data_IF_148278568410
#
_entry.id   IF_148278568410
#
_cell.length_a   1.000
_cell.length_b   1.000
_cell.length_c   1.000
_cell.angle_alpha   90.00
_cell.angle_beta   90.00
_cell.angle_gamma   90.00
#
_symmetry.space_group_name_H-M   'P 1'
#
loop_
_entity.id
_entity.type
_entity.pdbx_description
1 polymer ?
#
# COMPACT_ATOMS: atom_id res chain seq x y z
N UNK A 1 -3.99 -8.87 -30.72
CA UNK A 1 -4.06 -9.43 -29.49
C UNK A 1 -4.64 -10.19 -29.81
N UNK A 2 -4.40 -11.47 -29.32
CA UNK A 2 -5.50 -12.57 -29.51
C UNK A 2 -6.12 -12.77 -28.82
N UNK A 3 -7.21 -12.75 -29.10
CA UNK A 3 -8.78 -13.32 -28.03
C UNK A 3 -8.17 -14.37 -27.36
N UNK A 4 -8.04 -14.65 -26.69
CA UNK A 4 -7.92 -15.67 -25.18
C UNK A 4 -9.75 -16.14 -25.17
N UNK A 5 -10.35 -17.47 -26.19
CA UNK A 5 -11.51 -17.66 -25.32
C UNK A 5 -11.57 -17.89 -24.25
N UNK A 6 -12.15 -17.50 -23.17
CA UNK A 6 -12.18 -17.95 -21.74
C UNK A 6 -12.64 -19.68 -21.61
N UNK A 7 -12.40 -20.41 -21.29
CA UNK A 7 -13.06 -21.46 -20.42
C UNK A 7 -14.42 -21.50 -19.97
N UNK A 8 -15.80 -22.32 -20.15
CA UNK A 8 -16.66 -22.13 -19.25
C UNK A 8 -16.50 -22.42 -17.85
N UNK A 9 -15.38 -23.14 -17.54
CA UNK A 9 -15.33 -23.17 -16.06
C UNK A 9 -14.01 -22.82 -15.68
N UNK A 10 -13.90 -22.51 -14.94
CA UNK A 10 -12.16 -22.41 -14.34
C UNK A 10 -11.83 -23.04 -12.30
N UNK A 11 -10.69 -23.67 -12.60
CA UNK A 11 -10.19 -23.78 -10.69
C UNK A 11 -9.54 -22.65 -10.20
N UNK A 12 -10.19 -22.13 -8.82
CA UNK A 12 -10.04 -21.58 -8.02
C UNK A 12 -9.26 -22.25 -6.89
N UNK A 13 -7.48 -21.61 -5.97
CA UNK A 13 -7.59 -22.39 -5.22
C UNK A 13 -6.88 -21.68 -4.17
N UNK A 14 -8.22 -21.42 -3.15
CA UNK A 14 -8.89 -20.72 -2.10
C UNK A 14 -8.30 -20.92 -0.81
N UNK A 15 -7.15 -19.95 -0.14
CA UNK A 15 -7.11 -20.62 1.12
C UNK A 15 -8.26 -20.30 1.96
N UNK A 16 -7.98 -21.42 2.57
CA UNK A 16 -9.29 -21.71 3.60
C UNK A 16 -9.00 -21.81 5.38
N UNK A 17 -9.87 -21.54 6.17
CA UNK A 17 -9.72 -21.78 7.62
C UNK A 17 -8.93 -21.19 8.68
N UNK A 18 -8.57 -21.17 9.96
CA UNK A 18 -7.98 -20.47 10.85
C UNK A 18 -6.34 -21.30 11.25
N UNK A 19 -5.81 -20.40 11.89
CA UNK A 19 -4.65 -21.01 12.30
C UNK A 19 -3.67 -22.30 11.62
N UNK A 20 -3.24 -23.67 12.40
CA UNK A 20 -2.72 -24.35 12.02
C UNK A 20 -3.63 -25.41 10.74
N UNK A 21 -4.99 -24.98 11.08
CA UNK A 21 -5.89 -25.78 10.03
C UNK A 21 -5.95 -25.11 8.83
N UNK A 22 -5.73 -23.98 8.63
CA UNK A 22 -5.31 -23.43 7.42
C UNK A 22 -4.68 -23.96 6.12
N UNK A 23 -5.31 -24.15 5.28
CA UNK A 23 -4.82 -24.53 3.43
C UNK A 23 -5.62 -24.15 2.63
N UNK A 24 -5.33 -24.62 1.72
CA UNK A 24 -5.99 -24.43 0.40
C UNK A 24 -7.01 -25.75 0.19
N UNK A 25 -8.01 -24.73 -0.59
CA UNK A 25 -9.21 -25.69 -0.85
C UNK A 25 -9.22 -25.29 -2.54
N UNK A 26 -9.47 -26.63 -3.22
CA UNK A 26 -9.90 -26.19 -5.00
C UNK A 26 -11.46 -26.23 -5.03
N UNK A 27 -11.73 -25.01 -6.14
CA UNK A 27 -13.44 -24.83 -6.11
C UNK A 27 -13.19 -25.03 -8.42
N UNK A 28 -14.29 -25.07 -8.13
CA UNK A 28 -14.32 -25.15 -10.16
C UNK A 28 -15.86 -24.42 -10.60
N UNK A 29 -15.34 -23.17 -10.51
CA UNK A 29 -16.90 -22.43 -10.88
C UNK A 29 -16.97 -22.04 -12.41
N UNK A 30 -18.03 -20.94 -13.09
CA UNK A 30 -18.42 -21.11 -14.46
C UNK A 30 -17.65 -19.53 -14.55
N UNK A 31 -17.41 -19.33 -15.46
CA UNK A 31 -16.48 -18.03 -15.91
C UNK A 31 -17.20 -17.59 -17.10
N UNK A 32 -16.91 -16.28 -17.02
CA UNK A 32 -18.00 -15.37 -18.59
C UNK A 32 -16.87 -14.24 -18.54
N UNK A 33 -17.07 -13.71 -19.84
CA UNK A 33 -16.48 -12.55 -20.30
C UNK A 33 -16.71 -11.40 -19.51
N UNK A 34 -15.86 -10.71 -18.47
CA UNK A 34 -15.54 -9.46 -18.31
C UNK A 34 -15.68 -9.33 -16.46
N UNK A 35 -15.63 -10.96 -16.22
CA UNK A 35 -15.75 -11.52 -14.87
C UNK A 35 -14.53 -11.24 -14.25
N UNK A 36 -14.32 -10.62 -12.68
CA UNK A 36 -13.25 -10.58 -12.03
C UNK A 36 -12.89 -11.62 -10.99
N UNK A 37 -11.70 -11.79 -10.96
CA UNK A 37 -11.77 -12.60 -9.63
C UNK A 37 -12.66 -12.43 -8.43
N UNK A 38 -12.55 -11.50 -8.02
CA UNK A 38 -13.99 -11.11 -7.03
C UNK A 38 -15.14 -11.98 -6.95
N UNK A 39 -15.76 -11.80 -8.61
CA UNK A 39 -16.76 -12.97 -9.03
C UNK A 39 -17.07 -14.13 -8.79
N UNK A 40 -15.79 -14.50 -9.09
CA UNK A 40 -15.30 -16.18 -9.08
C UNK A 40 -15.31 -16.99 -7.56
N UNK A 41 -15.24 -15.63 -6.78
CA UNK A 41 -14.92 -15.93 -5.34
C UNK A 41 -16.37 -15.60 -5.34
N UNK A 42 -17.30 -14.84 -4.75
CA UNK A 42 -18.47 -14.64 -4.81
C UNK A 42 -19.27 -15.98 -5.52
N UNK A 43 -19.33 -16.41 -6.30
CA UNK A 43 -19.53 -17.44 -7.10
C UNK A 43 -19.48 -18.93 -6.19
N UNK A 44 -18.44 -19.33 -5.45
CA UNK A 44 -18.20 -20.28 -4.63
C UNK A 44 -18.61 -19.62 -3.78
N UNK A 45 -18.80 -18.75 -3.17
CA UNK A 45 -19.72 -18.74 -1.65
C UNK A 45 -20.74 -18.59 -2.36
N UNK A 46 -21.57 -18.65 -3.08
CA UNK A 46 -22.79 -18.57 -3.18
C UNK A 46 -23.24 -20.56 -3.65
N UNK A 47 -22.47 -21.13 -4.18
CA UNK A 47 -23.04 -22.75 -4.65
C UNK A 47 -22.10 -23.43 -3.83
N UNK A 48 -20.84 -23.43 -3.34
CA UNK A 48 -20.05 -24.20 -2.56
C UNK A 48 -19.72 -23.73 -1.36
N UNK A 49 -19.83 -22.66 -1.07
CA UNK A 49 -18.63 -22.58 0.37
C UNK A 49 -19.34 -21.29 0.63
N UNK A 50 -20.55 -21.44 1.75
CA UNK A 50 -21.21 -20.20 1.85
C UNK A 50 -20.76 -19.27 2.98
N UNK A 51 -19.48 -20.44 4.07
CA UNK A 51 -18.86 -19.54 5.31
C UNK A 51 -17.44 -19.02 4.57
N UNK A 52 -17.13 -19.06 3.62
CA UNK A 52 -15.73 -18.30 2.59
C UNK A 52 -15.85 -16.76 3.31
N UNK A 53 -15.31 -16.30 4.46
CA UNK A 53 -14.73 -15.78 4.43
C UNK A 53 -14.05 -14.35 4.18
N UNK A 54 -14.39 -13.52 3.51
CA UNK A 54 -13.73 -12.26 2.21
C UNK A 54 -14.10 -10.72 2.50
N UNK A 55 -13.42 -10.22 2.44
CA UNK A 55 -13.40 -8.38 2.70
C UNK A 55 -14.22 -7.91 1.14
N UNK A 56 -15.02 -7.19 1.25
CA UNK A 56 -15.26 -6.77 0.06
C UNK A 56 -16.16 -5.43 -0.04
N UNK A 57 -16.46 -4.42 -0.96
CA UNK A 57 -17.44 -3.25 -0.64
C UNK A 57 -17.75 -2.78 -2.02
N UNK A 58 -17.02 -2.00 -2.38
CA UNK A 58 -17.63 -1.00 -3.44
C UNK A 58 -17.04 -1.93 -5.25
N UNK A 59 -16.55 -2.86 -5.27
CA UNK A 59 -16.73 -3.72 -6.55
C UNK A 59 -16.00 -2.62 -7.79
N UNK A 60 -15.02 -1.56 -7.00
CA UNK A 60 -14.74 -0.76 -7.99
C UNK A 60 -13.43 -0.07 -8.38
N UNK A 61 -12.37 -0.83 -7.33
CA UNK A 61 -10.79 -0.15 -6.88
C UNK A 61 -11.21 0.67 -6.38
N UNK A 62 -12.22 1.35 -5.56
CA UNK A 62 -12.08 2.88 -5.06
C UNK A 62 -12.04 2.52 -3.03
N UNK A 63 -12.58 1.42 -2.65
CA UNK A 63 -12.15 0.91 -1.56
C UNK A 63 -11.09 0.11 -0.73
N UNK A 64 -9.72 -0.36 -1.43
CA UNK A 64 -8.82 -1.75 -1.04
C UNK A 64 -9.95 -2.25 -0.41
N UNK A 65 -10.59 -2.68 0.22
CA UNK A 65 -11.27 -4.14 1.29
C UNK A 65 -10.83 -5.08 0.34
N UNK A 66 -11.01 -5.73 -0.68
CA UNK A 66 -10.76 -7.04 -1.53
C UNK A 66 -9.64 -7.19 -1.97
N UNK A 67 -8.14 -6.44 -1.26
CA UNK A 67 -7.25 -7.00 -1.08
C UNK A 67 -6.70 -8.48 -1.48
N UNK A 68 -6.18 -9.28 -1.99
CA UNK A 68 -5.52 -10.73 -1.47
C UNK A 68 -4.39 -10.64 -2.68
N UNK A 69 -3.69 -11.72 -2.27
CA UNK A 69 -2.80 -12.22 -3.00
C UNK A 69 -3.37 -13.07 -4.53
N UNK A 70 -3.14 -12.54 -5.41
CA UNK A 70 -3.71 -13.57 -6.66
C UNK A 70 -2.41 -13.92 -7.33
N UNK A 71 -1.82 -15.44 -7.67
CA UNK A 71 -1.03 -16.06 -8.27
C UNK A 71 0.15 -15.36 -7.31
N UNK A 72 0.40 -15.21 -6.07
CA UNK A 72 1.28 -15.11 -5.28
C UNK A 72 1.62 -13.14 -5.30
N UNK A 73 0.43 -12.50 -5.76
CA UNK A 73 1.02 -10.98 -6.24
C UNK A 73 -0.32 -10.27 -5.61
N UNK A 74 0.11 -9.38 -4.83
CA UNK A 74 -0.73 -8.30 -3.96
C UNK A 74 -1.94 -7.85 -4.95
N UNK A 75 -3.16 -7.64 -4.90
CA UNK A 75 -3.93 -7.52 -6.03
C UNK A 75 -5.47 -7.05 -5.44
N UNK A 76 -6.37 -5.98 -5.97
CA UNK A 76 -7.53 -6.17 -6.03
C UNK A 76 -8.17 -7.01 -6.72
N UNK A 77 -8.95 -7.83 -5.84
CA UNK A 77 -9.86 -9.22 -6.73
C UNK A 77 -10.78 -8.41 -7.28
N UNK A 78 -11.69 -7.44 -7.22
CA UNK A 78 -12.73 -6.83 -8.07
C UNK A 78 -11.93 -5.90 -9.34
N UNK A 79 -10.50 -5.59 -9.32
CA UNK A 79 -9.80 -5.23 -10.72
C UNK A 79 -9.35 -6.06 -11.25
N UNK A 80 -9.10 -7.84 -10.74
CA UNK A 80 -8.69 -8.66 -11.18
C UNK A 80 -8.88 -9.48 -12.66
N UNK A 81 -8.82 -8.98 -13.45
CA UNK A 81 -9.88 -10.02 -14.92
C UNK A 81 -9.66 -11.11 -14.84
N UNK A 82 -10.13 -12.16 -15.15
CA UNK A 82 -10.14 -13.61 -15.24
C UNK A 82 -9.41 -13.73 -16.84
N UNK A 83 -9.26 -12.58 -17.68
CA UNK A 83 -9.07 -13.03 -19.08
C UNK A 83 -7.47 -12.53 -19.03
N UNK A 84 -7.08 -11.95 -17.67
CA UNK A 84 -5.79 -11.54 -17.79
C UNK A 84 -4.63 -12.67 -16.81
N UNK A 85 -5.28 -13.66 -16.41
CA UNK A 85 -4.88 -14.84 -16.04
C UNK A 85 -4.76 -16.12 -16.81
N UNK A 86 -4.13 -16.93 -16.45
CA UNK A 86 -3.65 -18.18 -16.90
C UNK A 86 -4.64 -19.17 -15.82
N UNK A 87 -5.98 -19.28 -16.94
CA UNK A 87 -6.99 -20.21 -16.18
C UNK A 87 -6.52 -21.86 -16.95
N UNK A 88 -5.84 -21.96 -17.44
CA UNK A 88 -5.44 -23.71 -17.88
C UNK A 88 -4.56 -23.97 -16.69
N UNK A 89 -4.34 -23.35 -15.59
CA UNK A 89 -4.08 -24.09 -14.25
C UNK A 89 -5.12 -23.36 -13.12
N UNK A 90 -5.12 -23.86 -11.86
CA UNK A 90 -5.64 -23.31 -10.76
C UNK A 90 -5.25 -21.79 -10.63
N UNK A 91 -6.32 -20.87 -10.31
CA UNK A 91 -5.82 -19.43 -9.80
C UNK A 91 -5.70 -19.26 -8.86
N UNK A 92 -4.52 -19.34 -7.74
CA UNK A 92 -4.03 -19.04 -6.34
C UNK A 92 -5.15 -18.02 -5.40
N UNK A 93 -5.61 -18.03 -4.81
CA UNK A 93 -6.26 -16.77 -3.92
C UNK A 93 -5.74 -17.14 -2.16
N UNK A 94 -4.96 -16.15 -2.08
CA UNK A 94 -4.46 -16.15 -0.87
C UNK A 94 -4.50 -14.66 0.20
N UNK A 95 -4.64 -15.11 1.55
CA UNK A 95 -5.05 -13.46 2.44
C UNK A 95 -3.57 -12.91 2.24
N UNK A 96 -3.50 -11.55 2.22
CA UNK A 96 -1.99 -10.78 2.43
C UNK A 96 -1.56 -11.47 3.13
N UNK A 97 0.07 -11.29 2.93
CA UNK A 97 0.64 -12.28 4.16
C UNK A 97 1.58 -11.42 5.18
N UNK A 98 1.98 -10.59 4.57
CA UNK A 98 2.27 -8.98 5.54
C UNK A 98 1.37 -9.12 6.85
N UNK A 99 -0.07 -9.48 7.00
CA UNK A 99 -0.38 -9.10 8.14
C UNK A 99 -1.02 -10.65 8.69
N UNK A 100 -1.04 -10.31 10.23
CA UNK A 100 -1.61 -11.37 10.51
C UNK A 100 -3.01 -12.67 10.18
N UNK A 101 -2.85 -12.96 9.92
CA UNK A 101 -3.99 -13.70 9.29
C UNK A 101 -5.39 -14.15 10.28
N UNK A 102 -6.89 -14.42 9.96
CA UNK A 102 -7.82 -14.02 10.74
C UNK A 102 -8.82 -15.73 10.61
N UNK A 103 -9.30 -15.48 9.13
CA UNK A 103 -9.85 -16.59 9.07
C UNK A 103 -9.86 -16.61 7.17
N UNK A 104 -9.79 -17.58 6.04
CA UNK A 104 -9.54 -17.68 4.79
C UNK A 104 -8.97 -15.94 4.44
N UNK A 105 -9.56 -15.51 3.66
CA UNK A 105 -8.89 -14.30 2.78
C UNK A 105 -9.11 -13.20 3.57
N UNK A 106 -9.31 -13.16 4.96
CA UNK A 106 -9.36 -12.18 5.87
C UNK A 106 -8.31 -12.09 6.99
N UNK A 107 -7.67 -10.78 6.72
CA UNK A 107 -6.13 -10.37 7.54
C UNK A 107 -6.91 -9.59 8.31
N UNK A 108 -5.79 -9.49 10.00
CA UNK A 108 -6.25 -8.19 10.88
C UNK A 108 -5.05 -6.82 10.23
N UNK A 109 -5.59 -6.03 9.86
CA UNK A 109 -4.44 -4.92 9.55
C UNK A 109 -5.01 -3.34 9.93
N UNK A 110 -4.90 -3.57 11.37
CA UNK A 110 -5.26 -2.94 12.77
C UNK A 110 -3.85 -2.34 12.98
N UNK A 111 -2.34 -2.50 12.87
CA UNK A 111 -1.06 -2.33 12.60
C UNK A 111 -1.27 -1.06 11.85
N UNK A 112 -1.84 -0.76 10.27
CA UNK A 112 -1.79 0.06 10.08
C UNK A 112 -2.61 1.04 10.35
N UNK A 113 -3.73 1.98 10.79
CA UNK A 113 -4.21 2.29 11.69
C UNK A 113 -3.62 2.65 13.05
N UNK A 114 -2.91 1.90 13.61
CA UNK A 114 -1.97 2.40 14.64
C UNK A 114 -1.14 3.03 14.10
N UNK A 115 -0.13 3.04 12.93
CA UNK A 115 1.01 3.52 12.77
C UNK A 115 0.58 5.15 12.11
N UNK A 116 -0.61 5.56 11.49
CA UNK A 116 -1.10 6.39 10.82
C UNK A 116 -1.63 7.32 12.00
N UNK A 117 -1.85 6.53 13.02
CA UNK A 117 -2.12 7.42 14.39
C UNK A 117 -1.16 8.15 15.02
N UNK A 118 0.19 7.54 14.83
CA UNK A 118 1.17 8.24 15.55
C UNK A 118 2.09 9.33 14.68
N UNK A 119 1.45 9.20 13.26
CA UNK A 119 2.85 10.12 12.10
C UNK A 119 2.26 11.74 12.71
N UNK A 120 2.88 12.78 12.68
CA UNK A 120 2.79 13.87 13.30
C UNK A 120 1.84 14.66 12.12
N UNK A 121 0.67 15.28 12.58
CA UNK A 121 -0.32 15.87 11.53
C UNK A 121 0.02 17.21 11.49
N UNK A 122 -1.03 17.25 10.32
CA UNK A 122 -0.87 18.83 9.20
C UNK A 122 -0.71 19.91 10.54
N UNK A 123 0.04 20.46 10.08
CA UNK A 123 0.58 21.52 10.78
C UNK A 123 0.28 23.57 9.85
N UNK A 124 -0.83 23.38 9.71
CA UNK A 124 -0.85 24.77 8.64
C UNK A 124 -0.56 26.04 9.13
N UNK A 125 0.56 26.30 7.65
CA UNK A 125 0.70 28.06 8.24
C UNK A 125 -0.21 28.90 8.07
N UNK A 126 0.38 30.25 8.99
CA UNK A 126 -0.63 31.76 8.76
C UNK A 126 -1.81 31.60 7.54
N UNK A 127 -2.52 32.20 7.62
CA UNK A 127 -3.43 32.68 6.32
C UNK A 127 -1.92 33.76 5.59
N UNK A 128 -2.34 33.67 4.57
CA UNK A 128 -1.80 34.96 3.23
C UNK A 128 -2.47 36.08 3.36
N UNK A 129 -3.08 35.94 3.52
CA UNK A 129 -4.64 37.62 3.86
C UNK A 129 -5.51 37.64 4.63
N UNK A 130 -5.77 38.69 5.04
CA UNK A 130 -6.66 39.32 6.51
C UNK A 130 -7.85 38.43 6.42
N UNK A 131 -8.24 38.03 5.25
CA UNK A 131 -9.79 37.28 4.79
C UNK A 131 -9.46 35.40 5.28
N UNK A 132 -7.92 35.12 5.90
CA UNK A 132 -8.27 33.76 6.02
C UNK A 132 -7.54 32.68 4.58
N UNK A 133 -7.70 33.37 3.30
CA UNK A 133 -7.02 32.72 2.52
C UNK A 133 -6.00 32.17 2.80
N UNK A 134 -5.25 30.90 2.07
CA UNK A 134 -4.15 30.44 1.73
C UNK A 134 -4.06 30.57 0.17
N UNK A 135 -3.01 31.34 -0.25
CA UNK A 135 -2.63 31.01 -1.86
C UNK A 135 -1.12 29.62 -1.80
N UNK A 136 -1.45 29.10 -2.95
CA UNK A 136 -0.59 27.88 -3.21
C UNK A 136 -0.03 27.75 -4.58
N UNK A 137 0.95 27.97 -5.03
CA UNK A 137 1.62 27.70 -6.24
C UNK A 137 1.09 26.03 -6.97
N UNK A 138 0.15 26.29 -8.37
CA UNK A 138 -0.02 25.13 -9.28
C UNK A 138 0.72 23.95 -8.68
N UNK A 139 2.28 24.01 -9.19
CA UNK A 139 3.18 23.22 -9.35
C UNK A 139 3.77 22.58 -7.55
N UNK A 140 3.79 23.35 -6.61
CA UNK A 140 3.55 22.64 -5.19
C UNK A 140 2.42 21.65 -5.08
N UNK A 141 1.24 22.33 -5.49
CA UNK A 141 -0.19 21.15 -5.17
C UNK A 141 -0.15 20.12 -6.22
N UNK A 142 0.57 20.08 -7.66
CA UNK A 142 0.44 19.13 -8.20
C UNK A 142 1.55 17.97 -7.68
N UNK A 143 2.53 18.55 -7.05
CA UNK A 143 3.57 17.70 -6.66
C UNK A 143 3.40 16.57 -5.51
N UNK A 144 1.93 17.28 -4.75
CA UNK A 144 1.57 15.99 -3.39
C UNK A 144 0.35 15.61 -3.89
N UNK A 145 -0.62 15.93 -5.21
CA UNK A 145 -1.52 15.87 -5.77
C UNK A 145 -1.84 14.04 -5.52
N UNK A 146 -0.83 13.38 -6.10
CA UNK A 146 -0.64 12.79 -6.67
C UNK A 146 -0.83 11.37 -5.63
N UNK A 147 -0.60 11.35 -4.28
CA UNK A 147 -0.74 11.12 -2.64
C UNK A 147 -1.68 10.69 -2.43
N UNK A 148 -3.11 12.07 -2.66
CA UNK A 148 -4.35 11.60 -2.55
C UNK A 148 -5.16 10.68 -3.17
N UNK A 149 -4.66 10.17 -4.06
CA UNK A 149 -5.32 8.96 -4.72
C UNK A 149 -4.92 7.59 -3.76
N UNK A 150 -4.71 7.43 -3.18
CA UNK A 150 -4.49 6.61 -2.41
C UNK A 150 -5.42 6.01 -1.43
N UNK A 151 -6.25 4.72 -1.65
CA UNK A 151 -7.09 4.31 -1.19
C UNK A 151 -6.77 3.29 -0.26
N UNK A 152 -6.04 3.04 0.41
CA UNK A 152 -5.70 2.29 1.72
C UNK A 152 -5.62 1.20 1.45
N UNK A 153 -5.42 0.45 0.31
CA UNK A 153 -5.70 -1.05 0.00
C UNK A 153 -4.56 -1.88 0.83
N UNK A 154 -3.47 -1.29 1.11
CA UNK A 154 -2.47 -1.94 1.86
C UNK A 154 -1.71 -3.42 0.46
N UNK A 155 -1.77 -3.18 -0.57
CA UNK A 155 -1.36 -4.24 -1.37
C UNK A 155 0.51 -3.56 -1.44
N UNK A 156 0.75 -2.29 -1.30
CA UNK A 156 2.45 -1.94 -1.22
C UNK A 156 2.58 -2.39 -0.12
N UNK A 157 2.07 -2.31 1.28
CA UNK A 157 2.57 -2.57 2.39
C UNK A 157 2.75 -4.03 2.55
N UNK A 158 2.04 -4.94 1.95
CA UNK A 158 2.16 -6.31 1.27
C UNK A 158 3.43 -7.23 0.61
N UNK A 159 3.42 -6.34 -0.34
CA UNK A 159 4.63 -6.41 -1.13
C UNK A 159 6.23 -6.42 -0.62
N UNK A 160 5.65 -5.55 0.59
CA UNK A 160 7.06 -4.62 0.93
C UNK A 160 8.10 -5.80 1.62
N UNK A 161 9.19 -6.38 0.48
CA UNK A 161 10.38 -7.64 1.45
C UNK A 161 10.34 -6.94 2.98
N UNK A 162 10.51 -6.12 3.03
CA UNK A 162 10.98 -5.24 4.89
C UNK A 162 10.13 -5.94 5.84
N UNK A 163 8.59 -5.50 5.23
CA UNK A 163 7.37 -5.94 5.98
C UNK A 163 7.50 -7.53 6.29
N UNK A 164 7.53 -7.95 5.08
CA UNK A 164 7.23 -9.24 4.23
C UNK A 164 8.11 -10.88 5.02
N UNK A 165 9.17 -10.06 4.79
CA UNK A 165 10.55 -11.01 4.52
C UNK A 165 10.76 -11.17 5.78
N UNK A 166 11.22 -10.12 6.28
CA UNK A 166 12.01 -9.51 7.42
C UNK A 166 11.30 -8.84 8.81
N UNK A 167 9.75 -8.86 8.61
CA UNK A 167 9.04 -8.64 9.76
C UNK A 167 9.31 -7.53 10.85
N UNK A 168 9.71 -6.49 9.48
CA UNK A 168 10.33 -4.87 10.52
C UNK A 168 8.83 -4.02 10.78
N UNK A 169 7.84 -4.83 11.55
CA UNK A 169 6.95 -3.45 11.49
C UNK A 169 6.92 -2.53 12.73
N UNK A 170 7.92 -2.87 13.36
CA UNK A 170 8.36 -1.95 14.52
C UNK A 170 9.19 -0.97 14.63
N UNK A 171 9.97 -1.21 13.45
CA UNK A 171 11.24 -0.24 13.19
C UNK A 171 10.70 0.29 11.36
N UNK A 172 9.71 -0.37 11.05
CA UNK A 172 9.66 0.52 9.33
C UNK A 172 8.04 0.58 9.42
N UNK A 173 7.07 1.85 9.14
CA UNK A 173 6.18 2.20 9.05
C UNK A 173 5.22 1.95 7.49
N UNK A 174 6.50 1.71 6.40
CA UNK A 174 6.34 0.89 4.97
C UNK A 174 5.97 2.03 4.54
N UNK A 175 5.63 1.46 2.97
CA UNK A 175 5.57 2.40 1.99
C UNK A 175 4.28 3.09 1.85
N UNK A 176 3.33 2.69 2.51
CA UNK A 176 1.76 3.50 2.68
C UNK A 176 2.19 4.42 3.29
N UNK A 177 2.53 4.52 4.42
CA UNK A 177 2.82 5.58 5.34
C UNK A 177 4.10 6.37 5.22
N UNK A 178 5.14 6.14 4.28
CA UNK A 178 6.07 6.78 3.47
C UNK A 178 5.31 7.67 2.74
N UNK A 179 4.27 7.39 1.88
CA UNK A 179 3.52 8.47 0.71
C UNK A 179 2.86 8.99 1.42
N UNK A 180 2.12 8.63 2.47
CA UNK A 180 1.18 9.72 3.39
C UNK A 180 2.01 10.81 4.29
N UNK A 181 3.31 10.23 4.96
CA UNK A 181 4.43 11.49 5.24
C UNK A 181 5.18 12.14 3.91
N UNK A 182 4.67 11.71 2.95
CA UNK A 182 5.37 12.70 1.84
C UNK A 182 4.55 13.68 1.13
N UNK A 183 2.97 13.06 1.52
CA UNK A 183 1.83 14.35 1.74
C UNK A 183 1.77 15.28 2.12
N UNK A 184 2.31 15.13 2.97
CA UNK A 184 2.44 15.89 4.32
C UNK A 184 3.44 17.15 4.48
N UNK A 185 4.82 15.94 4.16
CA UNK A 185 6.00 16.62 5.05
C UNK A 185 6.67 17.67 2.96
N UNK A 186 5.69 17.43 1.81
CA UNK A 186 5.99 18.16 0.93
C UNK A 186 4.68 19.53 0.40
N UNK A 187 4.15 18.86 1.55
CA UNK A 187 2.43 20.49 1.27
C UNK A 187 2.80 21.94 1.60
N UNK A 188 2.49 22.27 0.18
CA UNK A 188 3.22 24.34 0.64
C UNK A 188 2.68 24.68 1.67
N UNK A 189 1.72 24.27 2.43
CA UNK A 189 0.67 24.98 3.33
C UNK A 189 1.61 24.05 5.11
N UNK A 190 2.27 23.10 5.29
CA UNK A 190 2.47 22.26 6.27
C UNK A 190 3.52 23.20 6.59
N UNK A 191 3.68 23.26 8.21
CA UNK A 191 5.06 23.83 8.93
C UNK A 191 6.13 22.81 9.61
N UNK A 192 5.01 21.55 9.52
CA UNK A 192 5.76 20.29 10.40
C UNK A 192 6.76 20.28 9.95
N UNK A 193 7.87 19.91 10.88
CA UNK A 193 8.70 19.31 9.85
C UNK A 193 9.49 17.40 10.87
N UNK A 194 9.03 16.25 9.94
CA UNK A 194 9.38 15.12 10.65
C UNK A 194 10.28 14.47 9.91
N UNK A 195 11.28 14.85 9.71
CA UNK A 195 12.70 14.43 9.22
C UNK A 195 13.54 13.61 9.81
N UNK A 196 13.12 14.04 11.37
CA UNK A 196 14.04 13.28 12.64
C UNK A 196 13.01 11.93 12.94
N UNK A 197 11.46 11.90 12.84
CA UNK A 197 10.78 10.99 13.13
C UNK A 197 11.15 9.95 11.99
N UNK A 198 10.96 10.46 10.76
CA UNK A 198 11.66 9.87 9.29
C UNK A 198 12.85 9.09 9.86
N UNK A 199 13.69 9.27 10.04
CA UNK A 199 15.22 8.66 10.69
C UNK A 199 15.03 7.60 11.51
N UNK A 200 14.28 7.89 12.88
CA UNK A 200 14.23 7.31 13.62
C UNK A 200 13.43 6.49 14.33
N UNK A 201 11.83 6.84 14.20
CA UNK A 201 10.60 6.33 14.13
C UNK A 201 10.01 5.45 13.32
N UNK A 202 10.41 6.15 11.92
CA UNK A 202 10.12 5.52 10.46
C UNK A 202 10.44 4.80 9.60
N UNK A 203 11.80 4.54 10.61
CA UNK A 203 12.58 3.92 9.81
C UNK A 203 13.10 3.74 7.96
N UNK A 204 13.01 5.23 7.56
CA UNK A 204 12.59 5.36 6.00
C UNK A 204 14.36 4.69 5.70
N UNK A 205 15.61 4.28 6.23
CA UNK A 205 16.69 3.71 5.85
C UNK A 205 16.51 2.60 5.67
N UNK A 206 15.52 1.72 6.33
CA UNK A 206 14.96 0.20 5.74
C UNK A 206 14.95 0.11 4.15
N UNK A 207 14.34 1.01 4.14
CA UNK A 207 13.91 1.30 1.95
C UNK A 207 14.93 1.35 1.25
N UNK A 208 15.25 0.08 0.82
CA UNK A 208 16.48 -0.14 -0.72
C UNK A 208 15.80 0.00 -1.81
N UNK A 209 15.05 -0.03 -2.04
CA UNK A 209 14.59 1.31 -3.37
C UNK A 209 14.05 0.52 -4.60
N UNK A 210 13.29 -1.20 -4.18
CA UNK A 210 13.23 -2.29 -4.92
C UNK A 210 11.91 -2.04 -5.83
N UNK A 211 11.79 -0.92 -5.39
CA UNK A 211 9.98 -0.43 -6.40
C UNK A 211 8.87 -1.49 -6.59
N UNK A 212 8.82 -2.58 -5.75
CA UNK A 212 7.75 -3.30 -5.63
C UNK A 212 6.65 -2.81 -5.29
N UNK A 213 6.46 -1.96 -4.24
CA UNK A 213 5.65 -0.86 -3.62
C UNK A 213 4.43 0.17 -4.99
N UNK A 214 5.68 0.55 -5.74
CA UNK A 214 5.44 1.50 -6.92
C UNK A 214 4.50 0.41 -8.14
N UNK A 215 5.11 -0.92 -8.25
CA UNK A 215 4.90 -2.34 -8.92
C UNK A 215 3.04 -2.41 -9.30
N UNK A 216 2.43 -2.44 -7.61
CA UNK A 216 1.30 -3.37 -7.31
C UNK A 216 0.38 -2.06 -6.98
N UNK A 217 1.14 -0.70 -7.29
CA UNK A 217 -0.27 0.03 -6.51
C UNK A 217 -0.71 0.31 -7.82
N UNK A 218 -2.75 0.00 -7.46
CA UNK A 218 -3.82 0.38 -8.40
C UNK A 218 -3.97 1.31 -8.63
N UNK A 219 -3.84 2.91 -8.07
CA UNK A 219 -3.64 3.69 -8.45
C UNK A 219 -2.68 4.75 -8.61
N UNK A 220 -1.69 3.76 -9.61
CA UNK A 220 -0.88 4.05 -10.04
C UNK A 220 0.08 5.43 -9.36
N UNK A 221 0.83 5.24 -7.92
CA UNK A 221 1.03 6.21 -7.65
C UNK A 221 2.70 5.71 -7.29
N UNK A 222 3.70 6.85 -8.47
CA UNK A 222 4.75 6.33 -7.92
C UNK A 222 5.45 6.96 -6.65
N UNK A 223 5.63 5.97 -5.66
CA UNK A 223 5.49 5.61 -4.58
C UNK A 223 6.92 5.51 -4.43
N UNK A 224 7.79 4.99 -4.72
CA UNK A 224 9.05 5.07 -4.57
C UNK A 224 9.75 6.17 -5.32
N UNK A 225 9.43 6.70 -6.08
CA UNK A 225 9.95 8.10 -6.72
C UNK A 225 9.84 9.31 -6.78
N UNK A 226 8.62 9.37 -6.08
CA UNK A 226 7.87 10.74 -5.96
C UNK A 226 7.53 11.06 -4.09
N UNK A 227 7.66 10.19 -3.59
CA UNK A 227 7.30 10.00 -2.32
C UNK A 227 8.97 9.33 -1.18
N UNK A 228 9.14 8.07 -1.60
CA UNK A 228 10.32 7.74 -0.48
C UNK A 228 11.53 8.39 -0.61
N UNK A 229 12.22 8.18 -2.47
CA UNK A 229 13.25 9.08 -2.48
C UNK A 229 13.41 10.29 -1.83
N UNK A 230 12.44 11.19 -2.38
CA UNK A 230 12.95 13.07 -2.17
C UNK A 230 12.41 12.57 -0.47
N UNK A 231 11.54 12.17 0.27
CA UNK A 231 12.17 11.91 2.18
C UNK A 231 13.36 11.06 2.42
N UNK A 232 14.17 10.27 1.15
CA UNK A 232 15.12 9.75 2.12
C UNK A 232 16.33 10.86 1.44
N UNK A 233 15.91 12.05 0.70
CA UNK A 233 17.13 12.88 0.03
C UNK A 233 16.95 14.01 1.44
N UNK A 234 16.02 14.17 1.72
CA UNK A 234 15.18 15.08 3.07
C UNK A 234 15.92 14.86 4.25
N UNK A 235 16.55 13.63 4.80
CA UNK A 235 16.59 12.96 5.43
C UNK A 235 18.72 12.82 4.86
N UNK A 236 19.10 12.79 3.81
CA UNK A 236 20.18 12.57 4.30
C UNK A 236 20.63 14.11 3.99
N UNK A 237 20.17 14.35 3.11
CA UNK A 237 20.71 16.81 3.71
C UNK A 237 20.76 16.94 4.39
N UNK A 238 19.92 16.20 5.75
CA UNK A 238 19.94 17.08 6.98
C UNK A 238 20.98 16.51 7.52
N UNK A 239 21.17 15.66 7.89
CA UNK A 239 22.47 14.63 8.63
C UNK A 239 23.42 14.05 8.33
N UNK A 240 23.18 13.95 6.89
CA UNK A 240 24.46 13.31 5.96
C UNK A 240 25.68 14.01 5.10
N UNK A 241 24.99 15.57 5.26
CA UNK A 241 25.68 16.21 4.31
C UNK A 241 27.24 17.17 4.84
N UNK A 242 27.97 16.76 4.43
CA UNK A 242 29.18 17.11 5.05
C UNK A 242 29.70 18.88 5.01
N UNK A 243 28.72 19.44 3.68
CA UNK A 243 29.09 20.92 4.28
C UNK A 243 27.98 21.31 5.27
N UNK A 244 27.27 20.81 5.57
CA UNK A 244 26.45 21.36 7.05
C UNK A 244 27.06 20.62 7.94
N UNK A 245 27.38 19.69 7.81
CA UNK A 245 27.99 18.99 9.22
C UNK A 245 29.39 20.05 9.65
N UNK A 246 30.30 20.28 8.28
CA UNK A 246 31.31 21.57 8.85
C UNK A 246 30.29 22.33 8.91
N UNK A 247 29.54 23.22 9.26
CA UNK A 247 28.55 24.39 9.52
C UNK A 247 28.84 24.36 10.39
N UNK A 248 28.03 23.18 10.92
CA UNK A 248 27.14 22.96 12.43
C UNK A 248 28.68 22.93 13.52
N UNK A 249 29.67 22.01 13.28
CA UNK A 249 31.01 21.95 13.56
C UNK A 249 31.46 23.33 14.28
N UNK A 250 31.42 24.47 12.91
CA UNK A 250 31.94 25.93 13.44
C UNK A 250 31.34 26.55 13.81
N UNK A 251 29.49 26.59 13.95
CA UNK A 251 28.97 27.45 14.59
C UNK A 251 28.44 26.43 15.75
N UNK A 252 28.90 25.19 16.35
CA UNK A 252 28.91 24.82 18.15
C UNK A 252 27.72 24.55 18.06
N UNK A 253 26.72 24.12 17.29
CA UNK A 253 25.57 23.84 17.46
C UNK A 253 25.78 22.03 17.88
N UNK A 254 25.49 20.98 18.47
CA UNK A 254 25.34 19.75 18.66
C UNK A 254 24.48 19.19 17.06
N UNK A 255 24.99 18.12 16.63
CA UNK A 255 23.82 17.01 15.91
C UNK A 255 22.85 16.65 16.77
N UNK A 256 21.49 17.04 16.25
CA UNK A 256 20.36 17.00 17.16
C UNK A 256 19.65 15.00 16.32
#
# INVERSE_FOLDING_TARGET
MATTTLPAKATFRVWRGTGTDAGFQDYTTPVSEGMVVLDAVHGIQADQANDLACRWNCKAGKCGSCSAEIDGRPRLMCMTRLNELDLTKPVTVEPLRSFPHVRDLVTDVSWNFRVKKQIQKFKPRPPDAPDGTWRMQQADIDRVQEFRKCIECFLCQDVCHVLRDHAKQEEFIGPRYLTYVAALEMHPLDTADRTAELRQAHGIGYCNITKCCTTVCPESIHITDNAIIPLKERVADRYYDPLKALVRLVRGKPAE
#
